data_IF_373128608490
#
_entry.id   IF_373128608490
#
_cell.length_a   1.000
_cell.length_b   1.000
_cell.length_c   1.000
_cell.angle_alpha   90.00
_cell.angle_beta   90.00
_cell.angle_gamma   90.00
#
_symmetry.space_group_name_H-M   'P 1'
#
loop_
_entity.id
_entity.type
_entity.pdbx_description
1 polymer ?
#
# COMPACT_ATOMS: atom_id res chain seq x y z
N UNK A 1 34.91 -20.03 39.79
CA UNK A 1 36.22 -19.41 39.40
C UNK A 1 35.75 -18.02 38.98
N UNK A 2 36.40 -17.35 40.14
CA UNK A 2 36.52 -15.65 39.71
C UNK A 2 37.32 -15.20 38.75
N UNK A 3 36.42 -14.64 37.37
CA UNK A 3 37.43 -14.38 36.01
C UNK A 3 37.74 -13.30 36.38
N UNK A 4 39.52 -13.33 36.62
CA UNK A 4 40.26 -11.91 37.27
C UNK A 4 40.66 -11.81 35.69
N UNK A 5 39.98 -10.20 35.08
CA UNK A 5 40.27 -9.90 33.98
C UNK A 5 41.70 -8.96 34.48
N UNK A 6 42.65 -9.53 33.52
CA UNK A 6 44.14 -9.13 33.92
C UNK A 6 44.42 -8.17 32.74
N UNK A 7 44.02 -6.61 33.30
CA UNK A 7 44.94 -5.53 32.56
C UNK A 7 46.22 -5.43 32.59
N UNK A 8 46.66 -5.73 31.15
CA UNK A 8 48.02 -5.32 30.82
C UNK A 8 48.48 -3.85 30.92
N UNK A 9 49.24 -3.46 31.54
CA UNK A 9 49.68 -1.66 31.65
C UNK A 9 50.56 -1.17 30.74
N UNK A 10 51.29 -0.37 30.24
CA UNK A 10 51.86 0.14 30.38
C UNK A 10 52.26 1.51 31.09
N UNK A 11 53.36 1.40 31.52
CA UNK A 11 54.26 2.70 31.99
C UNK A 11 54.06 4.09 31.25
N UNK A 12 54.04 5.08 30.84
CA UNK A 12 53.66 6.24 30.41
C UNK A 12 54.24 7.36 31.44
N UNK A 13 55.32 7.58 31.31
CA UNK A 13 56.03 8.23 32.81
C UNK A 13 55.80 8.29 33.95
N UNK A 14 55.01 9.37 34.91
CA UNK A 14 54.73 8.47 36.30
C UNK A 14 53.23 8.13 36.35
N UNK A 15 52.08 7.92 34.84
CA UNK A 15 51.34 7.13 34.48
C UNK A 15 51.14 5.47 34.62
N UNK A 16 50.35 4.74 34.53
CA UNK A 16 50.32 3.71 34.15
C UNK A 16 48.89 3.93 32.96
N UNK A 17 48.63 3.43 31.91
CA UNK A 17 48.21 3.53 30.71
C UNK A 17 47.51 2.03 30.57
N UNK A 18 46.32 1.52 29.91
CA UNK A 18 46.14 0.60 29.84
C UNK A 18 46.62 0.10 28.16
N UNK A 19 47.06 -0.67 28.05
CA UNK A 19 47.90 -1.44 26.52
C UNK A 19 46.90 -1.62 25.83
N UNK A 20 46.26 -2.23 26.20
CA UNK A 20 44.59 -2.44 25.40
C UNK A 20 43.39 -1.80 26.10
N UNK A 21 42.67 -0.40 25.68
CA UNK A 21 41.59 -0.10 26.78
C UNK A 21 40.81 -1.39 26.35
N UNK A 22 39.63 -1.55 27.38
CA UNK A 22 38.82 -2.19 27.08
C UNK A 22 37.99 -1.61 26.95
N UNK A 23 37.36 -1.48 25.50
CA UNK A 23 36.40 -0.96 25.20
C UNK A 23 34.84 -1.80 24.80
N UNK A 24 33.77 -1.38 24.65
CA UNK A 24 32.44 -2.50 24.89
C UNK A 24 32.91 -3.28 23.16
N UNK A 25 33.25 -2.45 22.21
CA UNK A 25 33.13 -3.20 21.01
C UNK A 25 34.09 -4.39 20.82
N UNK A 26 35.57 -4.71 21.14
CA UNK A 26 36.83 -5.21 20.64
C UNK A 26 36.96 -6.01 21.64
N UNK A 27 36.42 -6.39 23.00
CA UNK A 27 37.66 -7.47 23.85
C UNK A 27 36.43 -8.21 24.65
N UNK A 28 34.90 -8.11 24.22
CA UNK A 28 34.75 -9.26 24.50
C UNK A 28 33.97 -10.18 23.82
N UNK A 29 34.17 -11.63 24.40
CA UNK A 29 34.17 -12.79 23.29
C UNK A 29 33.46 -13.67 24.38
N UNK A 30 32.74 -14.67 23.66
CA UNK A 30 31.77 -15.64 24.10
C UNK A 30 32.93 -16.81 24.60
N UNK A 31 32.06 -17.97 25.31
CA UNK A 31 32.92 -18.79 25.95
C UNK A 31 33.52 -19.89 24.77
N UNK A 32 33.26 -19.85 23.24
CA UNK A 32 33.76 -20.02 22.47
C UNK A 32 34.64 -19.20 21.13
N UNK A 33 35.06 -18.37 22.22
CA UNK A 33 35.75 -17.37 21.85
C UNK A 33 35.41 -16.26 20.54
N UNK A 34 33.92 -16.07 19.95
CA UNK A 34 33.66 -15.36 18.83
C UNK A 34 33.65 -13.61 19.64
N UNK A 35 33.55 -12.88 19.01
CA UNK A 35 33.26 -11.62 19.22
C UNK A 35 32.22 -11.36 19.52
N UNK A 36 31.64 -10.67 20.75
CA UNK A 36 29.99 -10.48 21.15
C UNK A 36 29.93 -9.34 20.47
N UNK A 37 30.51 -8.31 19.93
CA UNK A 37 30.06 -7.22 18.88
C UNK A 37 29.69 -7.65 17.86
N UNK A 38 29.80 -8.26 17.07
CA UNK A 38 29.89 -8.71 15.59
C UNK A 38 28.39 -9.87 16.28
N UNK A 39 28.55 -10.53 17.22
CA UNK A 39 27.05 -10.87 17.55
C UNK A 39 25.56 -10.32 17.65
N UNK A 40 25.91 -9.18 18.26
CA UNK A 40 25.07 -7.51 18.50
C UNK A 40 24.57 -7.56 17.25
N UNK A 41 25.49 -7.25 16.47
CA UNK A 41 25.35 -6.84 15.32
C UNK A 41 24.35 -7.64 14.57
N UNK A 42 25.13 -8.68 14.21
CA UNK A 42 24.00 -9.94 13.65
C UNK A 42 22.76 -9.92 14.06
N UNK A 43 22.13 -10.11 16.02
CA UNK A 43 21.36 -10.11 16.29
C UNK A 43 20.12 -9.02 16.25
N UNK A 44 21.07 -7.83 16.61
CA UNK A 44 20.55 -6.58 15.86
C UNK A 44 19.71 -6.37 14.34
N UNK A 45 20.94 -7.22 13.40
CA UNK A 45 20.30 -6.91 11.53
C UNK A 45 19.13 -8.15 11.92
N UNK A 46 18.81 -9.41 12.56
CA UNK A 46 17.88 -9.83 12.54
C UNK A 46 16.74 -10.18 13.29
N UNK A 47 16.90 -8.83 14.56
CA UNK A 47 16.06 -8.13 15.21
C UNK A 47 14.93 -7.49 14.08
N UNK A 48 15.97 -6.60 13.26
CA UNK A 48 15.67 -5.82 11.67
C UNK A 48 15.04 -6.15 10.82
N UNK A 49 14.85 -7.95 11.09
CA UNK A 49 13.94 -9.00 9.82
C UNK A 49 12.61 -9.02 10.46
N UNK A 50 12.46 -8.57 12.13
CA UNK A 50 11.46 -8.03 12.67
C UNK A 50 10.50 -6.92 12.63
N UNK A 51 11.81 -6.21 11.53
CA UNK A 51 11.03 -4.82 11.63
C UNK A 51 9.66 -4.19 11.12
N UNK A 52 8.78 -5.52 11.27
CA UNK A 52 6.96 -4.82 11.35
C UNK A 52 6.96 -4.26 12.03
N UNK A 53 7.44 -4.49 13.29
CA UNK A 53 6.94 -3.88 14.72
C UNK A 53 7.91 -2.54 14.33
N UNK A 54 7.23 -1.45 14.57
CA UNK A 54 7.55 -0.14 14.74
C UNK A 54 7.27 0.55 15.69
N UNK A 55 7.41 2.45 16.53
CA UNK A 55 6.82 2.62 16.84
C UNK A 55 5.83 3.15 16.59
N UNK A 56 6.06 3.94 15.13
CA UNK A 56 5.73 5.18 14.68
C UNK A 56 5.06 4.52 13.08
N UNK A 57 4.15 5.19 12.90
CA UNK A 57 3.88 4.93 10.65
C UNK A 57 4.92 5.41 10.18
N UNK A 58 5.06 4.78 9.34
CA UNK A 58 6.31 4.91 8.02
C UNK A 58 5.66 5.77 6.77
N UNK A 59 6.37 6.54 6.70
CA UNK A 59 5.94 7.38 5.11
C UNK A 59 6.99 6.56 4.09
N UNK A 60 6.36 5.91 2.98
CA UNK A 60 7.04 6.17 1.31
C UNK A 60 6.91 6.89 0.49
N UNK A 61 7.90 7.75 -0.04
CA UNK A 61 7.79 8.31 -1.27
C UNK A 61 8.04 8.24 -2.61
N UNK A 62 7.50 8.08 -3.52
CA UNK A 62 7.58 7.66 -4.51
C UNK A 62 7.03 9.00 -5.88
N UNK A 63 8.09 9.51 -6.75
CA UNK A 63 8.26 10.05 -7.74
C UNK A 63 8.11 9.86 -9.03
N UNK A 64 7.77 9.36 -9.89
CA UNK A 64 7.68 8.78 -11.37
C UNK A 64 9.04 9.86 -12.30
N UNK A 65 9.11 10.89 -11.67
CA UNK A 65 10.08 12.08 -12.95
C UNK A 65 11.53 11.93 -12.20
N UNK A 66 11.73 11.93 -11.13
CA UNK A 66 12.93 12.19 -10.39
C UNK A 66 13.31 11.17 -9.10
N UNK A 67 12.44 9.67 -9.04
CA UNK A 67 12.96 8.87 -8.27
C UNK A 67 13.44 7.97 -8.83
N UNK A 68 14.53 6.43 -8.20
CA UNK A 68 15.43 6.02 -8.14
C UNK A 68 14.87 4.78 -7.84
N UNK A 69 14.59 3.62 -8.49
CA UNK A 69 14.68 2.51 -7.40
C UNK A 69 15.72 1.38 -7.41
N UNK A 70 16.87 1.99 -7.73
CA UNK A 70 18.12 1.67 -7.17
C UNK A 70 18.81 2.05 -6.08
N UNK A 71 19.03 3.41 -6.24
CA UNK A 71 19.41 4.22 -5.07
C UNK A 71 18.60 5.14 -4.59
N UNK A 72 17.38 5.28 -5.25
CA UNK A 72 16.04 5.68 -3.51
C UNK A 72 16.62 4.81 -2.26
N UNK A 73 15.85 5.31 -1.26
CA UNK A 73 15.88 5.28 0.18
C UNK A 73 14.05 5.31 0.70
N UNK A 74 13.37 5.87 -0.62
CA UNK A 74 11.43 6.14 -0.50
C UNK A 74 11.88 7.18 0.69
N UNK A 75 12.63 7.75 1.13
CA UNK A 75 12.50 9.00 1.54
C UNK A 75 11.99 10.29 0.79
N UNK A 76 11.68 11.62 1.65
CA UNK A 76 11.03 12.31 0.52
C UNK A 76 12.03 13.20 -0.55
N UNK A 77 13.43 13.43 0.20
CA UNK A 77 14.63 13.50 -0.37
C UNK A 77 14.89 12.90 -1.34
N UNK A 78 15.12 11.30 -1.61
CA UNK A 78 15.35 10.27 -2.16
C UNK A 78 14.65 9.11 -2.62
N UNK A 79 13.02 9.40 -3.29
CA UNK A 79 12.58 8.66 -3.78
C UNK A 79 12.62 7.66 -4.42
N UNK A 80 11.14 6.41 -4.06
CA UNK A 80 11.51 5.74 -5.36
C UNK A 80 11.01 5.64 -5.94
N UNK A 81 11.49 5.34 -8.01
CA UNK A 81 10.61 5.69 -8.78
C UNK A 81 9.66 4.94 -9.33
N UNK A 82 9.16 3.88 -8.51
CA UNK A 82 8.19 3.41 -9.03
C UNK A 82 7.50 2.69 -7.72
N UNK A 83 5.48 2.78 -7.70
CA UNK A 83 4.83 2.23 -6.42
C UNK A 83 5.25 1.03 -6.06
N UNK A 84 5.52 -0.05 -6.97
CA UNK A 84 5.48 -1.38 -6.87
C UNK A 84 7.00 -1.45 -5.92
N UNK A 85 7.89 -0.54 -6.36
CA UNK A 85 9.54 -0.52 -5.63
C UNK A 85 9.03 -0.30 -4.01
N UNK A 86 8.25 0.64 -3.97
CA UNK A 86 8.05 0.83 -2.22
C UNK A 86 6.80 0.10 -1.59
N UNK A 87 6.04 -0.48 -2.27
CA UNK A 87 5.44 -1.81 -1.95
C UNK A 87 6.14 -2.74 -1.53
N UNK A 88 7.23 -2.87 -2.27
CA UNK A 88 8.36 -4.04 -2.32
C UNK A 88 8.94 -3.94 -0.64
N UNK A 89 9.21 -2.91 -0.24
CA UNK A 89 9.90 -2.62 0.83
C UNK A 89 8.71 -1.81 2.19
N UNK A 90 7.74 -3.27 2.02
CA UNK A 90 6.92 -3.29 3.59
C UNK A 90 6.84 -4.37 3.68
N UNK A 91 7.41 -4.60 5.25
CA UNK A 91 7.59 -5.90 5.44
C UNK A 91 5.72 -6.51 5.07
N UNK A 92 5.41 -7.81 5.44
CA UNK A 92 4.55 -8.69 5.20
C UNK A 92 3.79 -9.09 6.32
N UNK A 93 4.47 -8.46 8.00
CA UNK A 93 4.04 -8.00 9.17
C UNK A 93 3.67 -6.96 9.31
N UNK A 94 3.16 -5.86 9.73
CA UNK A 94 3.23 -5.10 9.72
C UNK A 94 2.55 -4.39 11.44
N UNK A 95 2.59 -3.67 12.46
CA UNK A 95 1.75 -3.16 13.29
C UNK A 95 1.77 -1.75 13.39
N UNK A 96 1.98 -0.95 12.52
CA UNK A 96 1.92 0.72 11.86
C UNK A 96 1.54 1.05 10.86
N UNK A 97 0.86 1.86 9.98
CA UNK A 97 0.11 2.12 9.41
C UNK A 97 1.53 2.62 7.94
N UNK A 98 1.48 2.24 6.79
CA UNK A 98 2.41 2.27 5.61
C UNK A 98 1.54 3.53 4.95
N UNK A 99 2.39 4.39 4.50
CA UNK A 99 1.47 5.16 4.02
C UNK A 99 2.84 5.37 2.60
N UNK A 100 2.10 4.90 1.52
CA UNK A 100 3.07 5.08 0.12
C UNK A 100 2.15 6.11 -0.54
N UNK A 101 3.12 7.89 -0.35
CA UNK A 101 3.08 8.98 -0.68
C UNK A 101 3.74 9.38 -2.50
N UNK A 102 2.52 9.33 -3.39
CA UNK A 102 3.01 9.20 -4.43
C UNK A 102 2.52 11.40 -5.07
N UNK A 103 3.98 11.42 -5.83
CA UNK A 103 4.25 12.89 -6.46
C UNK A 103 2.65 12.70 -7.56
N UNK A 104 2.32 13.80 -7.98
CA UNK A 104 1.90 13.74 -9.25
C UNK A 104 2.64 13.67 -10.63
N UNK A 105 2.02 12.59 -11.31
CA UNK A 105 2.75 11.55 -12.35
C UNK A 105 2.03 10.63 -13.07
N UNK A 106 2.12 10.21 -14.27
CA UNK A 106 1.44 9.11 -14.63
C UNK A 106 2.62 7.54 -14.73
N UNK A 107 2.03 6.85 -13.76
CA UNK A 107 2.75 5.71 -13.10
C UNK A 107 2.12 4.69 -14.24
N UNK A 108 2.42 4.26 -15.06
CA UNK A 108 2.35 3.20 -16.22
C UNK A 108 2.90 1.99 -15.05
N UNK A 109 1.98 1.83 -14.61
CA UNK A 109 2.00 0.47 -13.04
C UNK A 109 1.38 -0.27 -13.36
N UNK A 110 1.08 -1.75 -13.15
CA UNK A 110 0.20 -2.44 -12.72
C UNK A 110 0.46 -3.01 -10.93
N UNK A 111 -0.08 -2.42 -10.57
CA UNK A 111 1.04 -2.50 -8.92
C UNK A 111 -0.17 -4.08 -8.33
N UNK A 112 0.88 -4.76 -7.34
CA UNK A 112 0.57 -5.27 -6.94
C UNK A 112 1.00 -5.47 -5.32
N UNK A 113 -0.38 -5.52 -4.29
CA UNK A 113 0.32 -5.88 -3.09
C UNK A 113 -0.35 -7.18 -2.58
N UNK A 114 0.69 -7.66 -2.10
CA UNK A 114 0.25 -9.40 -1.92
C UNK A 114 1.07 -10.03 -0.06
N UNK A 115 0.08 -10.81 0.47
CA UNK A 115 0.11 -11.20 1.79
C UNK A 115 0.78 -10.61 2.87
N UNK A 116 0.23 -9.00 3.16
CA UNK A 116 0.70 -8.19 4.09
C UNK A 116 -0.54 -8.58 5.38
N UNK A 117 -0.01 -9.04 6.60
CA UNK A 117 -0.66 -8.95 7.85
C UNK A 117 -0.90 -7.83 8.82
N UNK A 118 -1.59 -7.24 9.38
CA UNK A 118 -1.42 -6.34 10.55
C UNK A 118 -2.12 -5.21 10.18
N UNK A 119 -1.28 -3.61 10.55
CA UNK A 119 -1.82 -2.45 10.37
C UNK A 119 -2.23 -2.41 9.07
N UNK A 120 -2.51 -0.69 8.27
CA UNK A 120 -3.25 -0.01 7.35
C UNK A 120 -2.14 0.06 6.46
N UNK A 121 -2.72 0.09 5.01
CA UNK A 121 -1.15 0.20 3.89
C UNK A 121 -2.19 0.79 3.23
N UNK A 122 -1.80 2.37 2.60
CA UNK A 122 -2.36 4.03 2.17
C UNK A 122 -1.64 3.98 1.00
N UNK A 123 -2.36 4.17 -0.18
CA UNK A 123 -1.64 5.03 -1.51
C UNK A 123 -2.56 5.92 -1.44
N UNK A 124 -1.77 7.14 -1.67
CA UNK A 124 -2.42 8.26 -2.10
C UNK A 124 -1.15 9.56 -2.60
N UNK A 125 -1.98 10.27 -3.10
CA UNK A 125 -1.31 11.78 -3.50
C UNK A 125 -1.52 12.74 -3.15
N UNK A 126 -0.67 13.32 -1.77
CA UNK A 126 -0.81 14.27 -0.73
C UNK A 126 -1.20 15.70 -1.92
N UNK A 127 -0.66 15.57 -2.74
CA UNK A 127 -0.23 17.00 -3.99
C UNK A 127 -1.51 16.92 -4.83
N UNK A 128 -2.77 15.58 -4.68
CA UNK A 128 -4.16 15.48 -5.58
C UNK A 128 -4.76 16.72 -5.16
N UNK A 129 -5.25 17.03 -6.59
CA UNK A 129 -6.58 18.08 -6.38
C UNK A 129 -7.59 17.56 -5.49
N UNK A 130 -8.34 17.77 -4.79
CA UNK A 130 -9.70 17.21 -3.68
C UNK A 130 -10.81 17.74 -4.20
N UNK A 131 -11.03 18.03 -5.75
CA UNK A 131 -12.03 17.58 -6.31
C UNK A 131 -11.72 16.37 -7.29
N UNK A 132 -12.20 15.01 -6.99
CA UNK A 132 -12.38 14.29 -7.95
C UNK A 132 -12.84 14.17 -9.32
N UNK A 133 -13.56 15.07 -9.58
CA UNK A 133 -14.39 15.33 -11.47
C UNK A 133 -13.05 16.34 -11.71
N UNK A 134 -11.87 16.83 -11.16
CA UNK A 134 -10.92 16.95 -11.92
C UNK A 134 -9.58 16.01 -11.77
N UNK A 135 -8.58 15.91 -12.69
CA UNK A 135 -7.79 15.55 -13.00
C UNK A 135 -6.51 15.71 -11.47
N UNK A 136 -6.89 15.04 -10.26
CA UNK A 136 -5.95 14.79 -9.35
C UNK A 136 -4.28 14.88 -9.70
N UNK A 137 -3.81 14.93 -11.12
CA UNK A 137 -2.47 14.54 -11.28
C UNK A 137 -1.84 13.18 -11.63
N UNK A 138 -2.41 12.70 -10.56
CA UNK A 138 -1.40 11.20 -10.06
C UNK A 138 -2.29 10.16 -10.80
N UNK A 139 -1.72 9.31 -11.95
CA UNK A 139 -2.92 8.60 -12.61
C UNK A 139 -1.50 7.11 -12.40
N UNK A 140 -2.56 5.69 -12.46
CA UNK A 140 -2.23 4.99 -12.17
C UNK A 140 -2.82 3.38 -12.92
N UNK A 141 -2.16 3.18 -13.64
CA UNK A 141 -3.17 1.95 -14.46
C UNK A 141 -3.56 0.80 -13.48
N UNK A 142 -3.39 0.49 -12.94
CA UNK A 142 -3.85 -0.72 -11.53
C UNK A 142 -3.31 -0.63 -10.06
N UNK A 143 -4.18 -1.03 -9.05
CA UNK A 143 -3.64 -0.89 -7.53
C UNK A 143 -4.34 -2.59 -7.39
N UNK A 144 -3.81 -3.94 -7.21
CA UNK A 144 -4.42 -5.32 -6.87
C UNK A 144 -3.84 -5.85 -5.37
N UNK A 145 -4.97 -5.86 -4.48
CA UNK A 145 -4.61 -5.83 -3.37
C UNK A 145 -4.80 -7.56 -3.13
N UNK A 146 -3.89 -8.91 -2.62
CA UNK A 146 -4.37 -9.92 -2.59
C UNK A 146 -3.89 -10.28 -1.18
N UNK A 147 -4.92 -10.73 -0.36
CA UNK A 147 -4.85 -11.76 0.57
C UNK A 147 -4.20 -10.74 1.80
N UNK A 148 -4.49 -9.83 1.85
CA UNK A 148 -4.37 -8.59 3.19
C UNK A 148 -5.07 -8.31 4.09
N UNK A 149 -4.08 -8.72 5.00
CA UNK A 149 -5.48 -8.69 6.51
C UNK A 149 -5.43 -7.49 7.24
N UNK A 150 -5.47 -6.69 6.69
CA UNK A 150 -5.31 -5.50 7.24
C UNK A 150 -6.39 -4.04 6.74
N UNK A 151 -6.22 -3.01 6.87
CA UNK A 151 -6.65 -1.68 6.09
C UNK A 151 -5.88 -1.49 5.41
N UNK A 152 -6.69 -1.61 3.67
CA UNK A 152 -6.21 -1.38 2.49
C UNK A 152 -6.76 -0.71 1.83
N UNK A 153 -6.06 0.93 1.51
CA UNK A 153 -6.45 1.85 1.22
C UNK A 153 -5.79 2.66 -0.13
N UNK A 154 -6.99 3.41 -1.16
CA UNK A 154 -6.56 3.84 -2.15
C UNK A 154 -7.07 5.50 -2.34
N UNK A 155 -6.05 6.07 -2.53
CA UNK A 155 -7.15 7.72 -2.58
C UNK A 155 -6.45 8.54 -3.55
N UNK A 156 -7.21 9.49 -3.74
CA UNK A 156 -6.57 10.60 -4.55
C UNK A 156 -5.74 10.44 -5.84
N UNK A 157 -6.47 9.48 -6.76
CA UNK A 157 -5.99 9.29 -7.88
C UNK A 157 -6.59 9.08 -9.06
N UNK A 158 -6.27 9.19 -10.25
CA UNK A 158 -6.88 8.96 -11.84
C UNK A 158 -6.45 7.80 -12.36
N UNK A 159 -7.99 7.21 -12.72
CA UNK A 159 -7.53 6.09 -13.69
C UNK A 159 -6.70 6.39 -14.37
N UNK A 160 -5.98 5.17 -14.85
CA UNK A 160 -4.96 5.44 -16.12
C UNK A 160 -5.32 4.23 -17.01
N UNK A 161 -5.25 4.78 -18.53
CA UNK A 161 -5.17 3.38 -19.41
C UNK A 161 -3.80 2.76 -19.42
N UNK A 162 -2.74 3.08 -19.42
CA UNK A 162 -1.32 2.50 -19.58
C UNK A 162 -1.21 2.14 -21.02
N UNK A 163 -0.07 1.29 -21.06
CA UNK A 163 -0.09 0.63 -22.12
C UNK A 163 -0.57 -0.56 -22.35
N UNK A 164 -0.66 -1.23 -21.10
CA UNK A 164 -1.10 -2.25 -20.88
C UNK A 164 -2.24 -2.46 -19.51
N UNK A 165 -3.11 -3.21 -19.77
CA UNK A 165 -4.18 -3.81 -18.60
C UNK A 165 -4.94 -5.06 -18.63
N UNK A 166 -3.96 -5.37 -18.11
CA UNK A 166 -4.17 -7.30 -17.84
C UNK A 166 -4.92 -7.37 -16.66
N UNK A 167 -4.93 -6.38 -14.91
CA UNK A 167 -5.08 -6.47 -14.09
C UNK A 167 -7.05 -6.63 -14.23
N UNK A 168 -7.33 -7.72 -13.18
CA UNK A 168 -8.89 -7.66 -12.81
C UNK A 168 -9.97 -6.57 -12.87
N UNK A 169 -9.22 -4.95 -12.39
CA UNK A 169 -9.93 -3.89 -12.00
C UNK A 169 -8.92 -3.03 -11.54
N UNK A 170 -9.39 -1.55 -11.69
CA UNK A 170 -8.29 -0.63 -11.53
C UNK A 170 -7.91 -0.62 -10.43
N UNK A 171 -8.46 -1.24 -9.56
CA UNK A 171 -8.93 -1.18 -7.91
C UNK A 171 -9.21 -2.50 -7.60
N UNK A 172 -8.12 -3.32 -7.38
CA UNK A 172 -8.83 -4.69 -6.74
C UNK A 172 -8.39 -4.97 -5.33
N UNK A 173 -9.45 -5.25 -4.47
CA UNK A 173 -9.36 -6.48 -3.08
C UNK A 173 -9.72 -7.39 -3.60
N UNK A 174 -8.87 -8.69 -3.05
CA UNK A 174 -9.26 -9.79 -3.43
C UNK A 174 -8.70 -10.43 -2.09
N UNK A 175 -9.86 -11.37 -1.27
CA UNK A 175 -9.30 -12.09 -0.07
C UNK A 175 -8.71 -10.71 0.97
N UNK A 176 -9.23 -9.59 1.10
CA UNK A 176 -8.92 -8.82 2.20
C UNK A 176 -10.20 -8.92 2.84
N UNK A 177 -9.19 -7.80 4.50
CA UNK A 177 -10.07 -7.71 5.50
C UNK A 177 -10.80 -6.56 5.18
N UNK A 178 -10.45 -5.52 4.47
CA UNK A 178 -11.32 -4.45 4.85
C UNK A 178 -10.14 -3.43 3.47
N UNK A 179 -10.84 -3.21 2.80
CA UNK A 179 -10.69 -2.57 1.32
C UNK A 179 -11.60 -0.97 1.17
N UNK A 180 -10.41 -0.05 0.92
CA UNK A 180 -10.95 1.69 0.62
C UNK A 180 -10.80 2.38 -0.22
N UNK A 181 -11.31 2.63 -1.38
CA UNK A 181 -11.22 3.86 -2.43
C UNK A 181 -12.40 4.79 -2.11
N UNK A 182 -11.37 6.14 -2.39
CA UNK A 182 -12.32 7.50 -2.41
C UNK A 182 -11.42 8.38 -2.68
N UNK A 183 -11.85 9.56 -3.01
CA UNK A 183 -11.42 11.29 -3.47
C UNK A 183 -10.99 10.39 -4.73
N UNK A 184 -11.29 9.71 -5.46
CA UNK A 184 -10.29 8.75 -7.13
C UNK A 184 -11.75 9.19 -8.23
N UNK A 185 -10.66 9.76 -8.72
CA UNK A 185 -11.37 9.61 -10.49
C UNK A 185 -10.97 8.36 -11.56
N UNK A 186 -12.58 8.03 -11.85
CA UNK A 186 -12.45 6.85 -13.06
C UNK A 186 -13.04 7.71 -13.91
N UNK A 187 -12.54 8.06 -15.44
CA UNK A 187 -12.30 8.67 -16.64
C UNK A 187 -11.61 8.39 -17.83
N UNK A 188 -10.29 7.89 -17.43
CA UNK A 188 -9.46 7.73 -18.56
C UNK A 188 -10.05 5.88 -19.32
N UNK A 189 -10.94 5.46 -18.74
CA UNK A 189 -11.15 4.13 -19.30
C UNK A 189 -12.64 3.85 -19.11
N UNK A 190 -13.18 4.45 -20.75
CA UNK A 190 -13.99 4.00 -21.13
C UNK A 190 -14.82 2.68 -21.43
N UNK A 191 -15.77 2.87 -21.39
CA UNK A 191 -16.88 1.71 -21.47
C UNK A 191 -16.45 1.05 -23.08
N UNK A 192 -15.91 1.28 -23.74
CA UNK A 192 -15.37 1.35 -25.33
C UNK A 192 -13.66 0.13 -25.16
N UNK A 193 -13.10 0.05 -24.58
CA UNK A 193 -12.04 -0.32 -24.58
C UNK A 193 -11.89 -1.98 -24.39
N UNK A 194 -13.27 -2.40 -24.91
CA UNK A 194 -13.41 -4.01 -24.94
C UNK A 194 -12.90 -4.94 -23.78
N UNK A 195 -12.30 -4.74 -22.86
CA UNK A 195 -11.77 -5.31 -21.54
C UNK A 195 -13.37 -5.78 -20.61
N UNK A 196 -14.48 -4.62 -20.72
CA UNK A 196 -14.89 -5.56 -20.00
C UNK A 196 -15.49 -5.36 -18.06
N UNK A 197 -14.07 -5.05 -18.01
CA UNK A 197 -13.75 -4.75 -16.62
C UNK A 197 -14.05 -3.97 -15.87
N UNK A 198 -14.44 -3.89 -14.30
CA UNK A 198 -15.09 -2.91 -13.55
C UNK A 198 -14.12 -2.18 -13.34
N UNK A 199 -13.79 -0.80 -12.57
CA UNK A 199 -13.34 0.25 -12.06
C UNK A 199 -12.72 -0.44 -10.67
N UNK A 200 -13.60 -0.75 -9.71
CA UNK A 200 -13.35 -1.46 -8.60
C UNK A 200 -14.25 -2.51 -8.09
N UNK A 201 -13.43 -3.50 -7.76
CA UNK A 201 -13.59 -5.14 -7.14
C UNK A 201 -13.61 -5.12 -5.97
N UNK A 202 -14.58 -5.88 -5.72
CA UNK A 202 -13.90 -6.40 -3.91
C UNK A 202 -14.52 -7.85 -4.41
N UNK A 203 -13.60 -8.91 -4.55
CA UNK A 203 -13.63 -10.44 -4.01
C UNK A 203 -13.27 -11.14 -2.99
N UNK A 204 -14.21 -11.66 -2.48
CA UNK A 204 -14.23 -12.58 -1.01
C UNK A 204 -13.67 -11.47 -0.10
N UNK A 205 -13.71 -9.88 -0.19
CA UNK A 205 -13.34 -8.85 0.77
C UNK A 205 -14.75 -7.98 0.87
N UNK A 206 -13.90 -7.06 2.57
CA UNK A 206 -15.37 -6.32 3.08
C UNK A 206 -14.58 -4.47 2.61
N UNK A 207 -15.48 -4.09 2.33
CA UNK A 207 -14.81 -2.76 2.27
C UNK A 207 -15.91 -1.41 1.80
N UNK A 208 -15.36 -0.41 1.51
CA UNK A 208 -15.92 0.82 0.88
C UNK A 208 -15.70 1.68 0.07
N UNK A 209 -16.88 2.52 -0.72
CA UNK A 209 -16.52 3.25 -1.79
C UNK A 209 -17.20 4.72 -1.21
N UNK A 210 -16.28 5.71 -1.32
CA UNK A 210 -16.22 7.12 -0.60
C UNK A 210 -16.15 8.28 -1.91
N UNK A 211 -17.38 9.32 -2.17
CA UNK A 211 -16.17 10.44 -2.38
C UNK A 211 -15.44 9.84 -3.93
N UNK A 212 -15.91 8.92 -4.80
CA UNK A 212 -15.38 8.88 -5.88
C UNK A 212 -16.11 9.82 -7.24
N UNK A 213 -15.65 9.73 -8.94
CA UNK A 213 -15.92 10.33 -9.57
C UNK A 213 -16.02 9.29 -11.03
N UNK A 214 -17.09 8.94 -11.46
CA UNK A 214 -16.95 7.79 -12.47
C UNK A 214 -17.40 8.71 -13.05
N UNK A 215 -16.87 8.20 -14.88
CA UNK A 215 -17.70 9.02 -16.22
C UNK A 215 -17.79 7.96 -17.38
N UNK A 216 -18.68 7.18 -17.78
CA UNK A 216 -18.98 6.66 -18.89
C UNK A 216 -18.12 5.40 -18.36
N UNK A 217 -18.02 4.85 -17.61
CA UNK A 217 -17.40 3.69 -17.80
C UNK A 217 -18.08 2.22 -17.79
N UNK A 218 -17.06 0.84 -18.00
CA UNK A 218 -17.88 -0.28 -18.17
C UNK A 218 -18.67 -0.81 -17.08
N UNK A 219 -18.03 -1.05 -16.19
CA UNK A 219 -18.59 -1.19 -14.78
C UNK A 219 -17.81 -0.43 -13.48
N UNK A 220 -18.59 0.31 -13.11
CA UNK A 220 -18.18 1.60 -11.80
C UNK A 220 -17.69 0.34 -10.67
N UNK A 221 -18.60 -0.41 -10.00
CA UNK A 221 -18.10 -1.62 -9.02
C UNK A 221 -18.77 -2.29 -9.26
N UNK A 222 -17.51 -3.56 -8.73
CA UNK A 222 -18.37 -4.92 -8.48
C UNK A 222 -18.09 -5.26 -7.23
N UNK A 223 -18.93 -6.19 -6.63
CA UNK A 223 -18.64 -7.11 -5.11
C UNK A 223 -19.35 -8.28 -5.81
N UNK A 224 -17.86 -9.38 -5.52
CA UNK A 224 -18.54 -10.85 -5.84
C UNK A 224 -18.18 -11.68 -4.65
N UNK A 225 -18.25 -13.34 -4.70
CA UNK A 225 -18.08 -14.34 -4.10
C UNK A 225 -17.75 -14.04 -2.33
N UNK A 226 -19.43 -13.48 -1.63
CA UNK A 226 -19.23 -13.46 -0.20
C UNK A 226 -18.78 -12.08 -0.39
N UNK A 227 -18.29 -10.72 -0.37
CA UNK A 227 -17.97 -9.51 -0.52
C UNK A 227 -19.28 -8.56 0.47
N UNK A 228 -18.73 -7.83 0.95
CA UNK A 228 -19.41 -7.22 1.84
C UNK A 228 -19.22 -5.80 1.62
N UNK A 229 -19.83 -4.47 0.37
CA UNK A 229 -19.17 -3.19 0.36
C UNK A 229 -20.68 -2.18 0.92
N UNK A 230 -19.89 -0.89 1.21
CA UNK A 230 -20.53 0.16 1.63
C UNK A 230 -20.30 0.84 0.64
N UNK A 231 -21.42 1.57 -0.21
CA UNK A 231 -21.16 2.88 -1.05
C UNK A 231 -21.95 4.10 -0.03
N UNK A 232 -20.99 5.04 -0.50
CA UNK A 232 -21.82 6.33 -0.26
C UNK A 232 -22.26 6.87 -0.85
N UNK A 233 -23.42 7.95 -0.53
CA UNK A 233 -23.71 8.62 -1.32
C UNK A 233 -23.54 10.12 -2.30
N UNK A 234 -22.06 9.94 -1.71
CA UNK A 234 -20.69 10.98 -2.27
C UNK A 234 -20.14 10.66 -3.36
N UNK A 235 -20.39 9.22 -3.80
CA UNK A 235 -19.94 9.11 -5.31
C UNK A 235 -20.52 9.28 -6.41
N UNK A 236 -19.80 10.15 -6.99
CA UNK A 236 -20.32 11.02 -8.61
C UNK A 236 -20.27 9.88 -9.73
N UNK A 237 -21.50 9.64 -10.36
CA UNK A 237 -21.18 8.91 -11.43
C UNK A 237 -21.89 9.67 -12.74
N UNK A 238 -21.67 9.81 -13.91
CA UNK A 238 -22.03 10.65 -15.02
C UNK A 238 -21.79 9.66 -16.83
N UNK A 239 -21.93 10.59 -17.33
CA UNK A 239 -21.77 10.03 -19.03
C UNK A 239 -22.11 8.11 -19.18
N UNK A 240 -22.73 8.03 -18.48
CA UNK A 240 -23.99 6.64 -19.02
C UNK A 240 -23.22 5.45 -18.53
N UNK A 241 -22.04 5.16 -17.45
CA UNK A 241 -21.83 3.80 -17.87
C UNK A 241 -22.52 2.65 -18.14
N UNK A 242 -22.15 1.19 -18.00
CA UNK A 242 -22.50 0.19 -18.92
C UNK A 242 -23.49 -0.11 -17.23
N UNK A 243 -22.46 -0.41 -16.18
CA UNK A 243 -23.25 -0.99 -15.25
C UNK A 243 -22.95 0.09 -13.54
N UNK A 244 -23.90 -0.11 -13.25
CA UNK A 244 -23.13 1.15 -12.29
C UNK A 244 -22.84 -0.17 -10.73
N UNK A 245 -23.69 -0.38 -10.17
CA UNK A 245 -23.56 -1.67 -9.24
C UNK A 245 -23.56 -2.81 -9.82
N UNK A 246 -22.72 -3.36 -8.95
CA UNK A 246 -23.04 -4.84 -9.57
C UNK A 246 -22.72 -6.03 -8.53
N UNK A 247 -23.36 -6.68 -7.52
CA UNK A 247 -23.49 -7.52 -6.47
C UNK A 247 -23.72 -9.00 -7.14
N UNK A 248 -22.57 -9.95 -6.95
CA UNK A 248 -22.90 -11.48 -7.45
C UNK A 248 -22.39 -12.07 -6.51
N UNK A 249 -23.03 -12.79 -5.73
CA UNK A 249 -22.97 -13.61 -5.06
C UNK A 249 -22.20 -12.78 -3.71
N UNK A 250 -22.75 -11.36 -4.04
CA UNK A 250 -22.08 -10.95 -2.41
C UNK A 250 -23.32 -9.85 -2.22
N UNK A 251 -22.72 -8.79 -1.10
CA UNK A 251 -24.26 -8.02 -0.58
C UNK A 251 -23.35 -6.37 -1.06
N UNK A 252 -24.13 -5.20 -1.34
CA UNK A 252 -24.07 -3.94 -1.38
C UNK A 252 -24.81 -3.01 -0.52
N UNK A 253 -24.52 -2.28 0.55
CA UNK A 253 -25.56 -1.32 1.12
C UNK A 253 -24.60 0.26 0.34
N UNK A 254 -25.92 0.13 0.09
CA UNK A 254 -26.28 2.04 -0.03
C UNK A 254 -26.16 2.93 1.29
N UNK A 255 -25.29 3.46 1.41
CA UNK A 255 -25.74 4.77 2.56
C UNK A 255 -25.78 6.15 2.06
N UNK A 256 -26.99 6.60 2.56
CA UNK A 256 -27.73 8.08 1.60
C UNK A 256 -28.04 7.08 0.39
N UNK A 257 -28.61 8.54 -0.14
CA UNK A 257 -29.02 8.54 -2.01
C UNK A 257 -28.00 7.97 -2.74
N UNK A 258 -27.61 7.10 -2.81
CA UNK A 258 -26.88 6.45 -3.17
C UNK A 258 -27.27 6.15 -5.27
N UNK A 259 -26.65 7.07 -6.43
CA UNK A 259 -27.47 7.05 -7.74
C UNK A 259 -26.43 7.39 -8.56
N UNK A 260 -26.23 5.96 -9.60
CA UNK A 260 -25.40 5.81 -10.43
C UNK A 260 -25.80 6.08 -11.60
N UNK A 261 -25.63 6.26 -12.77
CA UNK A 261 -25.74 6.96 -14.28
C UNK A 261 -25.74 6.05 -14.82
N UNK A 262 -25.79 4.97 -14.98
CA UNK A 262 -25.97 3.83 -15.94
C UNK A 262 -26.96 3.45 -16.62
N UNK A 263 -26.73 2.51 -17.46
CA UNK A 263 -27.74 1.84 -18.76
C UNK A 263 -28.33 0.50 -17.50
N UNK A 264 -27.25 -0.02 -17.10
CA UNK A 264 -28.07 -0.81 -15.67
C UNK A 264 -27.20 -0.23 -14.19
N UNK A 265 -28.14 0.26 -13.54
CA UNK A 265 -27.48 1.44 -11.99
C UNK A 265 -27.20 0.11 -11.06
N UNK A 266 -27.84 -0.62 -11.24
CA UNK A 266 -27.90 -1.72 -10.37
C UNK A 266 -28.04 -3.00 -10.77
N UNK A 267 -27.42 -4.26 -10.80
CA UNK A 267 -27.07 -5.19 -11.26
C UNK A 267 -27.28 -6.81 -9.95
N UNK A 268 -28.19 -7.46 -9.77
CA UNK A 268 -28.05 -8.46 -8.88
C UNK A 268 -28.17 -10.16 -9.46
N UNK A 269 -26.60 -10.10 -9.31
CA UNK A 269 -26.17 -11.43 -9.97
C UNK A 269 -25.98 -12.78 -8.79
N UNK A 270 -26.28 -14.23 -9.23
CA UNK A 270 -25.81 -15.45 -8.14
C UNK A 270 -26.43 -15.26 -6.78
N UNK A 271 -27.48 -14.58 -6.57
CA UNK A 271 -27.94 -14.45 -4.70
C UNK A 271 -27.42 -12.82 -4.47
N UNK A 272 -26.75 -12.25 -5.43
CA UNK A 272 -26.27 -11.08 -4.53
C UNK A 272 -27.76 -10.33 -3.88
N UNK A 273 -27.09 -9.36 -3.58
CA UNK A 273 -27.98 -8.34 -2.84
C UNK A 273 -27.32 -7.09 -2.90
N UNK A 274 -28.28 -5.79 -2.84
CA UNK A 274 -27.88 -4.25 -3.48
C UNK A 274 -29.14 -3.76 -2.36
N UNK A 275 -28.91 -2.86 -1.11
CA UNK A 275 -29.35 -2.62 -0.22
C UNK A 275 -29.52 -1.10 -0.03
#
# INVERSE_FOLDING_TARGET
MTNRNIQMKKRNGTEWDNLYPITKANNVYDEHGNPVGEQLENATSRINVINGLRTETKNIYVDVNLGNDAIGDGSESNPFKTIQKAVDMIPKIINKDHYIKCKPGDYNEEVVIQSINGAGIFITCPEANPDPSQATGFSVVSISFYDCAGYCVVQNFDSFAGDTFNARAHILFSRCAYGSVGSSRFDSWAKNNGTGKPDILFDGSVGSIQSNYFNNQHRCLQAMNGSQVRVDDTNTAVGDSTYGLTAQAATIYKNGNVTFSATFPEQKLQGGQIW
#
